data_IF_416452659194
#
_entry.id   IF_416452659194
#
_cell.length_a   1.000
_cell.length_b   1.000
_cell.length_c   1.000
_cell.angle_alpha   90.00
_cell.angle_beta   90.00
_cell.angle_gamma   90.00
#
_symmetry.space_group_name_H-M   'P 1'
#
loop_
_entity.id
_entity.type
_entity.pdbx_description
1 polymer ?
#
# COMPACT_ATOMS: atom_id res chain seq x y z
N UNK A 1 -19.34 -5.29 -16.39
CA UNK A 1 -18.09 -4.85 -15.78
C UNK A 1 -18.48 -4.37 -14.58
N UNK A 2 -17.61 -5.44 -13.63
CA UNK A 2 -17.75 -5.00 -11.83
C UNK A 2 -17.31 -3.23 -11.96
N UNK A 3 -18.00 -2.53 -11.35
CA UNK A 3 -18.02 -0.70 -11.32
C UNK A 3 -16.84 -1.14 -9.82
N UNK A 4 -15.60 -0.52 -10.40
CA UNK A 4 -14.43 -0.56 -9.44
C UNK A 4 -15.07 0.70 -8.91
N UNK A 5 -14.99 0.83 -7.07
CA UNK A 5 -15.37 1.99 -6.43
C UNK A 5 -14.05 2.99 -6.72
N UNK A 6 -14.25 4.35 -6.65
CA UNK A 6 -12.86 4.81 -6.64
C UNK A 6 -12.85 4.87 -4.93
N UNK A 7 -14.04 5.54 -4.36
CA UNK A 7 -13.91 5.44 -2.62
C UNK A 7 -15.00 4.56 -2.81
N UNK A 8 -13.83 3.64 -1.39
CA UNK A 8 -15.25 2.51 -0.86
C UNK A 8 -15.89 3.08 -0.23
N UNK A 9 -17.41 2.61 -0.76
CA UNK A 9 -18.59 2.43 -0.25
C UNK A 9 -18.47 2.08 1.20
N UNK A 10 -19.65 2.45 2.25
CA UNK A 10 -19.38 2.45 3.54
C UNK A 10 -20.00 1.63 4.15
N UNK A 11 -20.56 0.74 3.18
CA UNK A 11 -21.56 -0.69 3.53
C UNK A 11 -20.61 -1.54 3.16
N UNK A 12 -19.35 -1.37 2.20
CA UNK A 12 -18.44 -2.65 2.17
C UNK A 12 -17.44 -2.50 3.33
N UNK A 13 -17.19 -1.48 3.82
CA UNK A 13 -16.26 -1.25 5.12
C UNK A 13 -17.16 -1.90 6.19
N UNK A 14 -18.31 -1.65 6.21
CA UNK A 14 -18.61 -2.07 7.46
C UNK A 14 -19.72 -3.66 7.37
N UNK A 15 -19.27 -4.46 6.02
CA UNK A 15 -18.97 -5.77 6.17
C UNK A 15 -17.79 -6.63 6.30
N UNK A 16 -16.56 -5.51 6.69
CA UNK A 16 -15.06 -6.52 7.01
C UNK A 16 -14.79 -5.12 8.33
N UNK A 17 -15.50 -5.13 9.09
CA UNK A 17 -15.30 -4.51 10.35
C UNK A 17 -13.58 -4.47 11.09
N UNK A 18 -13.39 -5.82 10.96
CA UNK A 18 -11.90 -6.07 11.29
C UNK A 18 -10.42 -5.44 10.43
N UNK A 19 -10.85 -5.23 9.43
CA UNK A 19 -9.88 -4.83 8.10
C UNK A 19 -9.95 -3.09 7.89
N UNK A 20 -8.51 -2.49 7.94
CA UNK A 20 -8.76 -1.14 8.15
C UNK A 20 -8.92 -0.28 6.74
N UNK A 21 -9.33 0.36 6.35
CA UNK A 21 -10.12 0.86 5.21
C UNK A 21 -9.70 2.22 5.18
N UNK A 22 -9.62 3.39 6.69
CA UNK A 22 -9.45 4.40 6.77
C UNK A 22 -8.84 4.28 7.92
N UNK A 23 -8.10 5.50 8.47
CA UNK A 23 -7.76 6.01 10.04
C UNK A 23 -8.44 6.97 10.56
N UNK A 24 -9.14 6.62 11.20
CA UNK A 24 -10.45 7.99 11.65
C UNK A 24 -9.77 9.38 12.59
N UNK A 25 -10.01 10.17 11.91
CA UNK A 25 -9.30 11.11 12.24
C UNK A 25 -9.57 12.64 12.38
N UNK A 26 -9.80 13.44 13.10
CA UNK A 26 -9.86 15.23 12.90
C UNK A 26 -9.01 16.22 11.95
N UNK A 27 -7.84 15.43 12.20
CA UNK A 27 -6.57 16.39 11.70
C UNK A 27 -6.52 15.93 10.03
N UNK A 28 -5.74 16.81 9.54
CA UNK A 28 -5.73 16.73 7.72
C UNK A 28 -4.47 15.73 7.87
N UNK A 29 -4.40 14.53 7.80
CA UNK A 29 -3.69 13.55 7.96
C UNK A 29 -4.30 12.14 6.15
N UNK A 30 -3.41 12.22 5.59
CA UNK A 30 -3.68 11.19 4.36
C UNK A 30 -2.58 10.10 4.45
N UNK A 31 -3.14 8.82 4.33
CA UNK A 31 -2.15 7.46 4.73
C UNK A 31 -1.65 7.19 3.02
N UNK A 32 -0.80 7.71 2.04
CA UNK A 32 -0.50 7.39 0.94
C UNK A 32 0.42 5.81 1.37
N UNK A 33 -0.27 4.73 0.46
CA UNK A 33 -0.04 3.52 0.29
C UNK A 33 0.62 3.27 -1.05
N UNK A 34 1.55 2.54 -1.03
CA UNK A 34 2.35 1.87 -2.34
C UNK A 34 2.18 0.20 -2.49
N UNK A 35 1.72 -0.31 -3.24
CA UNK A 35 1.82 -2.11 -3.35
C UNK A 35 2.83 -2.34 -4.48
N UNK A 36 3.12 -3.21 -4.45
CA UNK A 36 3.78 -4.40 -5.74
C UNK A 36 5.55 -3.82 -5.44
N UNK A 37 6.24 -3.02 -4.94
CA UNK A 37 7.58 -2.79 -5.20
C UNK A 37 8.31 -3.98 -4.13
N UNK A 38 9.30 -3.56 -3.50
CA UNK A 38 10.07 -2.49 -4.03
C UNK A 38 10.54 -3.18 -5.79
N UNK A 39 10.67 -1.63 -6.76
CA UNK A 39 10.57 -2.04 -8.37
C UNK A 39 11.75 -1.02 -8.32
N UNK A 40 13.27 -1.40 -8.62
CA UNK A 40 14.35 -0.61 -9.42
C UNK A 40 13.77 0.73 -10.02
N UNK A 41 14.55 1.70 -9.95
CA UNK A 41 13.82 3.13 -10.47
C UNK A 41 12.56 3.64 -10.08
N UNK A 42 11.70 3.18 -10.00
CA UNK A 42 10.12 3.57 -9.57
C UNK A 42 9.98 3.70 -8.48
N UNK A 43 10.84 2.93 -7.15
CA UNK A 43 10.61 2.80 -6.05
C UNK A 43 11.35 3.91 -5.42
N UNK A 44 12.90 4.33 -5.80
CA UNK A 44 13.37 4.86 -5.53
C UNK A 44 13.09 6.72 -6.31
N UNK A 45 12.58 6.33 -7.57
CA UNK A 45 11.89 7.90 -7.70
C UNK A 45 10.61 8.02 -7.16
N UNK A 46 9.89 7.37 -6.70
CA UNK A 46 8.78 7.62 -5.72
C UNK A 46 9.39 8.28 -3.85
N UNK A 47 10.30 7.46 -3.81
CA UNK A 47 10.96 8.02 -2.33
C UNK A 47 11.58 9.10 -2.42
N UNK A 48 12.04 10.37 -3.28
CA UNK A 48 12.58 11.30 -4.09
C UNK A 48 11.69 12.41 -3.27
N UNK A 49 10.53 11.83 -4.85
CA UNK A 49 9.31 12.56 -4.71
C UNK A 49 8.28 12.93 -2.99
N UNK A 50 7.86 11.85 -2.53
CA UNK A 50 7.58 11.37 -1.15
C UNK A 50 8.46 12.54 -0.10
N UNK A 51 9.74 12.54 -0.87
CA UNK A 51 10.62 13.47 0.26
C UNK A 51 10.49 14.95 -0.18
N UNK A 52 10.84 15.35 -1.10
CA UNK A 52 10.35 17.08 -1.74
C UNK A 52 9.16 17.45 -0.99
N UNK A 53 8.29 16.39 -0.31
CA UNK A 53 6.86 17.27 0.34
C UNK A 53 6.94 16.91 2.32
N UNK A 54 8.11 16.54 2.15
CA UNK A 54 8.25 15.81 3.71
C UNK A 54 7.10 14.65 3.79
N UNK A 55 6.53 13.78 3.08
CA UNK A 55 5.61 12.78 3.00
C UNK A 55 6.38 11.63 3.84
N UNK A 56 5.66 11.15 4.20
CA UNK A 56 5.74 10.13 4.63
C UNK A 56 4.46 8.60 4.18
N UNK A 57 5.06 7.47 4.17
CA UNK A 57 3.85 6.50 3.58
C UNK A 57 4.14 5.27 3.99
N UNK A 58 3.36 4.01 3.60
CA UNK A 58 3.81 2.77 4.30
C UNK A 58 3.37 2.14 2.00
N UNK A 59 4.45 0.89 2.31
CA UNK A 59 5.43 0.57 0.91
C UNK A 59 4.21 -1.18 1.31
N UNK A 60 3.85 -1.88 0.69
CA UNK A 60 3.25 -3.14 1.05
C UNK A 60 4.05 -4.16 0.24
N UNK A 61 5.16 -4.61 0.04
CA UNK A 61 6.11 -5.32 0.10
C UNK A 61 6.12 -6.60 -0.84
N UNK A 62 6.15 -7.29 -2.06
CA UNK A 62 5.83 -8.23 -2.74
C UNK A 62 7.50 -8.74 -1.94
N UNK A 63 7.31 -10.10 -1.36
CA UNK A 63 8.95 -11.03 -1.11
C UNK A 63 9.85 -11.14 -2.27
N UNK A 64 9.16 -11.57 -2.85
CA UNK A 64 10.26 -11.78 -3.94
C UNK A 64 11.05 -10.47 -4.64
N UNK A 65 10.27 -9.63 -4.72
CA UNK A 65 11.09 -8.27 -4.80
C UNK A 65 12.03 -7.61 -3.70
N UNK A 66 11.61 -8.08 -2.70
CA UNK A 66 12.48 -7.76 -1.33
C UNK A 66 14.21 -8.62 -1.62
N UNK A 67 13.46 -9.81 -1.57
CA UNK A 67 14.79 -10.86 -2.09
C UNK A 67 15.48 -10.23 -3.32
N UNK A 68 15.17 -9.59 -4.33
CA UNK A 68 15.96 -9.49 -5.59
C UNK A 68 16.65 -7.92 -5.53
N UNK A 69 16.29 -7.00 -4.29
CA UNK A 69 16.16 -5.96 -4.27
C UNK A 69 15.98 -5.30 -3.32
N UNK A 70 17.27 -5.99 -1.51
CA UNK A 70 16.98 -5.65 -0.52
C UNK A 70 17.57 -4.07 -0.21
N UNK A 71 18.58 -3.76 -1.22
CA UNK A 71 19.19 -2.29 -0.94
C UNK A 71 17.84 -1.22 -1.19
N UNK A 72 16.99 -1.47 -1.93
CA UNK A 72 15.58 -0.56 -1.67
C UNK A 72 14.68 -0.52 -0.78
N UNK A 73 14.83 -1.94 -0.15
CA UNK A 73 13.71 -2.11 1.02
C UNK A 73 14.71 -1.46 1.78
N UNK A 74 16.02 -1.04 2.21
CA UNK A 74 16.91 -0.41 3.22
C UNK A 74 16.60 1.54 2.98
N UNK A 75 16.59 1.26 1.41
CA UNK A 75 16.23 3.02 1.35
C UNK A 75 14.94 3.33 1.75
N UNK A 76 13.81 2.79 1.86
CA UNK A 76 12.59 2.81 1.86
C UNK A 76 12.47 3.02 3.71
N UNK A 77 13.38 2.15 3.97
CA UNK A 77 13.15 2.31 5.60
C UNK A 77 14.01 3.47 6.18
N UNK A 78 15.02 3.95 5.41
CA UNK A 78 16.35 4.95 5.86
C UNK A 78 15.31 6.61 5.70
N UNK A 79 14.25 6.62 4.84
CA UNK A 79 13.85 7.85 4.57
C UNK A 79 12.77 7.73 5.50
N UNK A 80 12.39 6.90 6.53
CA UNK A 80 11.48 6.87 7.82
C UNK A 80 10.06 6.44 7.39
N UNK A 81 9.86 5.72 6.11
CA UNK A 81 8.59 5.04 5.82
C UNK A 81 8.30 3.68 6.62
N UNK A 82 7.00 3.45 6.62
CA UNK A 82 6.48 2.25 7.35
C UNK A 82 6.15 0.84 5.68
N UNK A 83 6.42 -0.33 6.29
CA UNK A 83 7.04 -1.30 5.53
C UNK A 83 5.59 -2.59 5.59
N UNK A 84 4.58 -3.34 4.68
CA UNK A 84 3.49 -4.23 4.51
C UNK A 84 3.98 -5.74 4.06
N UNK A 85 3.87 -6.67 4.11
CA UNK A 85 3.74 -7.85 3.70
C UNK A 85 2.77 -7.83 2.72
N UNK A 86 2.86 -8.09 1.55
CA UNK A 86 1.91 -8.15 0.03
C UNK A 86 2.11 -9.53 -0.60
N UNK A 87 2.58 -10.30 0.60
CA UNK A 87 2.66 -12.33 -0.16
C UNK A 87 3.93 -12.05 -0.65
N UNK A 88 4.78 -13.10 -0.91
CA UNK A 88 5.67 -13.36 -1.43
C UNK A 88 5.98 -13.50 -3.27
N UNK A 89 4.95 -13.96 -4.08
CA UNK A 89 4.49 -13.43 -4.79
C UNK A 89 3.05 -13.35 -5.60
N UNK A 90 3.12 -12.71 -5.13
CA UNK A 90 1.58 -12.02 -5.66
C UNK A 90 0.40 -12.80 -5.90
N UNK A 91 0.06 -13.81 -5.35
CA UNK A 91 -0.66 -14.69 -4.98
C UNK A 91 -2.38 -14.40 -5.05
N UNK A 92 -3.02 -14.68 -5.97
CA UNK A 92 -4.10 -14.09 -5.92
C UNK A 92 -5.43 -15.08 -5.08
N UNK A 93 -5.33 -14.72 -3.46
CA UNK A 93 -5.66 -15.30 -2.56
C UNK A 93 -6.86 -16.32 -2.76
N UNK A 94 -7.85 -15.79 -3.38
CA UNK A 94 -9.15 -16.56 -3.52
C UNK A 94 -9.49 -17.60 -5.03
N UNK A 95 -7.79 -17.76 -5.49
CA UNK A 95 -7.70 -18.88 -6.55
C UNK A 95 -6.90 -19.60 -5.42
N UNK A 96 -5.96 -19.29 -4.43
CA UNK A 96 -4.93 -20.38 -3.74
C UNK A 96 -5.84 -21.24 -2.53
N UNK A 97 -5.37 -21.98 -2.53
CA UNK A 97 -5.45 -23.04 -1.70
C UNK A 97 -5.15 -21.94 -0.08
N UNK A 98 -5.95 -22.17 0.96
CA UNK A 98 -5.80 -21.46 2.09
C UNK A 98 -3.98 -21.52 2.80
N UNK A 99 -4.02 -23.02 2.83
CA UNK A 99 -2.16 -23.49 3.24
C UNK A 99 -1.48 -22.77 2.52
N UNK A 100 -1.29 -22.56 1.44
CA UNK A 100 -0.77 -22.54 0.07
C UNK A 100 -0.26 -20.73 0.17
N UNK A 101 -1.25 -20.30 0.45
CA UNK A 101 -1.39 -18.49 0.58
C UNK A 101 -1.15 -17.91 1.64
N UNK A 102 -0.86 -19.06 3.07
CA UNK A 102 -0.83 -18.34 4.65
C UNK A 102 1.12 -18.79 4.31
N UNK A 103 1.13 -19.90 3.84
CA UNK A 103 2.92 -20.61 3.18
C UNK A 103 3.32 -19.53 3.09
N UNK A 104 3.05 -19.06 1.86
CA UNK A 104 3.42 -17.61 1.04
C UNK A 104 3.68 -16.26 2.09
N UNK A 105 2.49 -15.90 2.38
CA UNK A 105 2.41 -14.90 3.25
C UNK A 105 3.66 -14.80 4.39
N UNK A 106 3.55 -15.83 4.66
CA UNK A 106 4.75 -16.48 6.01
C UNK A 106 6.48 -16.21 5.36
N UNK A 107 6.61 -16.85 4.10
CA UNK A 107 7.30 -16.46 2.92
C UNK A 107 8.11 -15.11 3.09
N UNK A 108 7.13 -14.09 3.06
CA UNK A 108 7.52 -12.94 2.58
C UNK A 108 7.74 -12.49 3.60
N UNK A 109 7.25 -12.67 4.98
CA UNK A 109 7.73 -12.10 6.43
C UNK A 109 8.89 -12.86 7.05
N UNK A 110 9.06 -14.14 6.78
CA UNK A 110 10.35 -14.14 6.99
C UNK A 110 11.67 -13.34 6.04
N UNK A 111 11.22 -13.09 4.41
CA UNK A 111 11.78 -12.57 3.64
C UNK A 111 12.50 -10.98 4.19
N UNK A 112 11.04 -10.47 4.94
CA UNK A 112 11.24 -9.05 5.64
C UNK A 112 12.25 -9.02 6.72
N UNK A 113 11.96 -10.32 7.43
CA UNK A 113 12.44 -9.80 9.15
C UNK A 113 13.94 -10.42 8.72
N UNK A 114 14.78 -11.00 7.98
CA UNK A 114 15.43 -11.37 7.21
C UNK A 114 16.58 -9.98 7.21
N UNK A 115 15.73 -9.57 6.67
CA UNK A 115 16.54 -7.69 6.76
C UNK A 115 16.48 -7.12 8.02
N UNK A 116 17.94 -6.46 8.02
CA UNK A 116 18.33 -5.63 9.37
C UNK A 116 18.21 -4.17 9.34
N UNK A 117 17.64 -3.41 10.18
CA UNK A 117 17.76 -1.74 9.87
C UNK A 117 18.35 -1.28 11.39
N UNK A 118 19.53 -0.65 11.18
CA UNK A 118 19.66 -0.36 12.06
C UNK A 118 20.23 -0.82 13.32
N UNK A 119 20.87 -2.62 13.14
CA UNK A 119 21.21 -3.65 13.76
C UNK A 119 20.40 -4.32 14.56
N UNK A 120 19.04 -3.80 14.02
CA UNK A 120 17.65 -4.57 14.64
C UNK A 120 16.90 -5.48 13.29
N UNK A 121 16.24 -6.65 13.34
CA UNK A 121 14.92 -6.75 12.45
C UNK A 121 14.31 -6.43 12.30
N UNK A 122 13.84 -5.90 10.82
CA UNK A 122 12.89 -5.42 9.93
C UNK A 122 11.36 -6.09 10.54
N UNK A 123 10.84 -5.41 11.43
CA UNK A 123 8.93 -6.28 11.41
C UNK A 123 7.92 -5.12 10.97
N UNK A 124 7.36 -6.28 10.75
CA UNK A 124 5.70 -6.00 10.40
C UNK A 124 4.51 -7.00 10.99
N UNK A 125 3.84 -6.44 11.11
CA UNK A 125 2.50 -6.58 11.09
C UNK A 125 1.19 -6.27 10.23
N UNK A 126 1.38 -5.70 9.21
CA UNK A 126 0.78 -4.72 8.78
C UNK A 126 0.94 -5.63 6.80
N UNK A 127 -0.04 -6.25 6.77
CA UNK A 127 -0.58 -7.22 5.52
C UNK A 127 -1.82 -6.56 4.60
N UNK A 128 -1.50 -6.27 2.74
CA UNK A 128 -2.28 -6.23 2.25
C UNK A 128 -2.24 -7.34 1.20
N UNK A 129 -4.04 -7.69 1.06
CA UNK A 129 -4.07 -8.72 -0.03
C UNK A 129 -3.91 -8.50 -0.75
N UNK A 130 -3.19 -9.30 -2.29
CA UNK A 130 -3.19 -8.90 -3.75
C UNK A 130 -4.48 -8.59 -4.40
N UNK A 131 -4.47 -7.58 -5.15
CA UNK A 131 -6.26 -7.54 -5.94
C UNK A 131 -7.27 -6.68 -4.45
N UNK A 132 -6.91 -6.88 -3.51
CA UNK A 132 -7.75 -6.96 -2.15
C UNK A 132 -8.87 -8.07 -2.30
N UNK A 133 -8.15 -8.93 -2.24
CA UNK A 133 -9.44 -10.09 -2.06
C UNK A 133 -8.81 -11.10 -1.85
N UNK A 134 -9.15 -11.63 -0.26
CA UNK A 134 -9.38 -13.04 0.57
C UNK A 134 -10.43 -13.54 0.34
N UNK A 135 -10.23 -15.11 0.46
CA UNK A 135 -11.10 -15.90 1.11
C UNK A 135 -11.22 -15.90 2.88
N UNK A 136 -12.46 -15.69 3.13
CA UNK A 136 -12.97 -15.50 4.51
C UNK A 136 -12.15 -16.00 5.60
N UNK A 137 -11.78 -17.34 5.56
CA UNK A 137 -10.97 -18.06 6.21
C UNK A 137 -9.64 -17.93 6.34
N UNK A 138 -8.94 -17.36 5.00
CA UNK A 138 -7.70 -16.72 5.17
C UNK A 138 -7.95 -15.77 6.05
N UNK A 139 -8.01 -14.55 5.45
CA UNK A 139 -8.45 -13.25 6.49
C UNK A 139 -8.79 -13.76 7.83
N UNK A 140 -9.21 -14.20 8.35
CA UNK A 140 -9.11 -14.54 9.60
C UNK A 140 -8.26 -15.41 10.68
N UNK A 141 -7.95 -16.23 9.60
CA UNK A 141 -6.41 -16.54 10.27
C UNK A 141 -5.54 -15.99 10.13
N UNK A 142 -4.97 -14.83 9.13
CA UNK A 142 -4.56 -13.83 9.17
C UNK A 142 -4.62 -12.89 10.37
N UNK A 143 -5.89 -12.68 10.96
CA UNK A 143 -6.39 -11.48 11.80
C UNK A 143 -5.79 -12.85 13.28
N UNK A 144 -6.13 -14.04 13.51
CA UNK A 144 -5.90 -14.93 14.32
C UNK A 144 -3.87 -14.66 14.74
N UNK A 145 -3.50 -14.49 13.56
CA UNK A 145 -1.93 -14.50 13.71
C UNK A 145 -1.49 -13.01 14.05
N UNK A 146 -2.13 -12.06 14.18
CA UNK A 146 -2.03 -10.61 14.76
C UNK A 146 -1.78 -9.59 13.68
N UNK A 147 -1.94 -10.11 12.30
CA UNK A 147 -1.62 -9.42 11.45
C UNK A 147 -2.88 -8.03 11.14
N UNK A 148 -2.93 -6.81 11.01
CA UNK A 148 -3.36 -6.19 10.41
C UNK A 148 -3.89 -5.84 8.72
N UNK A 149 -4.77 -6.39 8.73
CA UNK A 149 -5.30 -6.53 7.36
C UNK A 149 -5.86 -4.74 7.07
N UNK A 150 -4.73 -4.42 5.77
CA UNK A 150 -4.81 -2.66 5.63
C UNK A 150 -5.27 -3.15 4.23
N UNK A 151 -6.34 -2.72 4.25
CA UNK A 151 -7.25 -2.14 2.76
C UNK A 151 -6.83 -0.70 2.97
N UNK A 152 -8.00 -0.36 1.83
CA UNK A 152 -7.97 1.08 1.63
C UNK A 152 -9.37 1.84 1.06
N UNK A 153 -9.41 3.38 1.38
CA UNK A 153 -10.47 4.09 0.88
C UNK A 153 -10.69 5.10 -0.48
N UNK A 154 -9.58 5.19 -0.70
CA UNK A 154 -9.30 5.59 -2.24
C UNK A 154 -8.13 4.80 -3.04
N UNK A 155 -8.59 4.52 -4.32
CA UNK A 155 -8.19 3.74 -5.14
C UNK A 155 -7.90 4.45 -6.85
N UNK A 156 -6.77 4.68 -7.06
CA UNK A 156 -5.80 5.78 -8.01
C UNK A 156 -6.08 5.29 -8.91
N UNK A 157 -6.19 3.37 -9.08
CA UNK A 157 -6.24 2.76 -10.42
C UNK A 157 -5.13 3.81 -11.44
N UNK A 158 -4.16 3.97 -10.92
CA UNK A 158 -2.60 4.04 -11.81
C UNK A 158 -2.15 2.69 -12.71
N UNK A 159 -2.61 1.54 -12.74
CA UNK A 159 -2.29 0.58 -13.00
C UNK A 159 -3.24 -0.16 -14.04
N UNK A 160 -4.13 0.94 -13.97
CA UNK A 160 -5.10 0.72 -15.43
C UNK A 160 -4.60 1.59 -16.53
N UNK A 161 -4.49 0.40 -17.61
CA UNK A 161 -3.90 1.15 -19.00
C UNK A 161 -4.96 2.08 -20.24
N UNK A 162 -6.08 2.03 -19.51
CA UNK A 162 -7.21 2.40 -20.21
C UNK A 162 -7.73 3.52 -19.49
N UNK A 163 -7.05 4.33 -18.41
CA UNK A 163 -7.47 5.41 -18.11
C UNK A 163 -5.96 6.80 -18.10
N UNK A 164 -7.11 7.64 -18.52
CA UNK A 164 -5.86 8.50 -18.70
C UNK A 164 -4.86 9.27 -17.28
N UNK A 165 -4.05 9.84 -17.22
CA UNK A 165 -3.21 10.00 -16.39
C UNK A 165 -4.04 11.20 -15.65
N UNK A 166 -4.66 12.06 -16.39
CA UNK A 166 -5.33 13.05 -15.23
C UNK A 166 -6.70 12.64 -14.73
N UNK A 167 -7.74 11.36 -15.00
CA UNK A 167 -8.20 10.58 -14.23
C UNK A 167 -7.62 9.97 -13.07
N UNK A 168 -6.07 9.38 -13.45
CA UNK A 168 -6.05 8.58 -11.97
C UNK A 168 -5.68 9.56 -10.94
N UNK A 169 -4.97 11.46 -11.30
CA UNK A 169 -5.12 12.42 -10.55
C UNK A 169 -6.19 12.53 -10.12
N UNK A 170 -7.60 12.88 -10.60
CA UNK A 170 -8.45 12.89 -10.31
C UNK A 170 -9.66 12.03 -9.35
N UNK A 171 -9.16 10.99 -9.42
CA UNK A 171 -9.97 10.01 -9.00
C UNK A 171 -9.36 9.74 -7.29
N UNK A 172 -7.89 10.73 -7.02
CA UNK A 172 -7.53 10.74 -5.74
C UNK A 172 -7.43 12.00 -4.95
N UNK A 173 -7.70 12.91 -5.83
CA UNK A 173 -7.77 14.66 -5.31
C UNK A 173 -9.19 14.76 -5.21
N UNK A 174 -10.18 14.32 -5.82
CA UNK A 174 -11.78 14.85 -5.57
C UNK A 174 -12.26 13.90 -4.81
N UNK A 175 -11.61 12.77 -4.07
CA UNK A 175 -12.60 11.94 -2.52
C UNK A 175 -11.62 11.92 -1.73
N UNK A 176 -10.22 11.67 -1.59
CA UNK A 176 -9.39 11.98 -0.52
C UNK A 176 -10.26 13.32 0.74
N UNK A 177 -10.36 12.66 2.06
CA UNK A 177 -10.44 13.48 2.75
C UNK A 177 -9.92 12.89 4.05
N UNK A 178 -9.99 13.26 5.16
CA UNK A 178 -8.96 13.31 6.64
C UNK A 178 -9.36 11.88 7.04
N UNK A 179 -7.72 11.46 7.29
CA UNK A 179 -7.93 9.98 7.74
C UNK A 179 -7.75 8.77 6.52
N UNK A 180 -8.25 9.26 4.92
CA UNK A 180 -8.34 8.30 3.92
C UNK A 180 -6.96 7.56 3.80
N UNK A 181 -6.94 6.19 3.56
CA UNK A 181 -5.84 5.69 2.90
C UNK A 181 -5.96 5.26 1.46
N UNK A 182 -5.08 6.02 1.12
CA UNK A 182 -4.83 5.95 -0.54
C UNK A 182 -3.59 4.75 -1.34
N UNK A 183 -4.83 4.15 -2.49
CA UNK A 183 -3.71 3.48 -3.18
C UNK A 183 -3.03 3.60 -4.21
N UNK A 184 -1.63 3.71 -4.55
CA UNK A 184 -0.92 3.68 -6.22
C UNK A 184 0.24 2.47 -5.57
N UNK A 185 0.60 2.51 -6.79
CA UNK A 185 1.56 1.19 -6.87
C UNK A 185 2.99 0.96 -7.69
N UNK A 186 3.96 0.79 -7.10
CA UNK A 186 5.10 1.27 -7.08
C UNK A 186 5.60 0.33 -7.75
N UNK A 187 5.18 0.19 -9.01
CA UNK A 187 5.36 -1.01 -9.85
C UNK A 187 5.32 -0.41 -11.68
N UNK A 188 5.98 -0.82 -12.61
CA UNK A 188 6.62 -0.60 -13.57
C UNK A 188 5.54 -0.41 -14.48
N UNK A 189 3.81 -1.04 -14.18
CA UNK A 189 2.44 -1.48 -14.72
C UNK A 189 2.11 0.38 -14.54
N UNK A 190 2.49 0.57 -13.36
CA UNK A 190 1.33 2.06 -12.48
C UNK A 190 2.52 3.07 -12.78
N UNK A 191 3.74 3.21 -13.52
CA UNK A 191 5.01 3.96 -13.30
C UNK A 191 4.15 5.31 -14.13
N UNK A 192 3.39 5.23 -15.27
CA UNK A 192 3.31 6.37 -16.62
C UNK A 192 2.20 6.65 -15.28
N UNK A 193 1.26 6.54 -15.41
CA UNK A 193 -0.02 7.44 -14.19
C UNK A 193 0.18 7.94 -13.12
N UNK A 194 0.93 6.95 -12.20
CA UNK A 194 1.92 7.12 -10.70
C UNK A 194 2.21 8.46 -10.69
N UNK A 195 3.52 8.49 -11.52
CA UNK A 195 4.39 9.48 -11.71
C UNK A 195 3.97 10.76 -11.82
N UNK A 196 2.77 10.75 -12.73
CA UNK A 196 2.31 11.71 -13.51
C UNK A 196 1.21 12.51 -12.37
N UNK A 197 0.33 11.36 -11.57
CA UNK A 197 -0.66 11.59 -9.94
C UNK A 197 0.02 12.17 -9.07
N UNK A 198 1.11 11.56 -8.53
CA UNK A 198 1.52 11.94 -7.28
C UNK A 198 2.32 12.97 -6.68
N UNK A 199 2.95 13.48 -7.69
CA UNK A 199 3.52 14.65 -7.73
C UNK A 199 2.62 15.95 -7.19
N UNK A 200 1.23 16.11 -8.13
CA UNK A 200 0.47 16.45 -8.25
C UNK A 200 -0.37 16.93 -6.46
N UNK A 201 -0.96 15.72 -6.94
CA UNK A 201 -1.38 14.99 -5.29
C UNK A 201 -0.87 15.57 -3.87
N UNK A 202 0.36 15.47 -4.13
CA UNK A 202 1.17 16.04 -2.75
C UNK A 202 0.97 17.20 -3.02
N UNK A 203 1.18 18.10 -4.17
CA UNK A 203 0.95 19.46 -3.76
C UNK A 203 -0.29 19.86 -3.35
N UNK A 204 -1.03 19.07 -3.95
CA UNK A 204 -2.68 19.90 -4.01
C UNK A 204 -3.02 19.76 -2.52
N UNK A 205 -2.94 18.65 -1.64
CA UNK A 205 -2.96 18.24 -0.23
C UNK A 205 -2.22 19.40 0.67
N UNK A 206 -0.47 19.29 0.57
CA UNK A 206 0.15 20.08 1.13
C UNK A 206 -0.54 21.86 0.74
N UNK A 207 -0.74 22.43 0.01
CA UNK A 207 -1.24 23.56 -0.05
C UNK A 207 -2.56 23.81 1.15
N UNK A 208 -3.18 22.86 0.95
CA UNK A 208 -4.44 22.68 2.00
C UNK A 208 -3.90 22.23 3.74
N UNK A 209 -3.01 22.27 3.80
CA UNK A 209 -2.31 22.10 4.67
C UNK A 209 -2.26 20.54 5.50
N UNK A 210 -2.19 19.89 4.70
CA UNK A 210 -2.45 17.86 4.77
C UNK A 210 -1.26 17.97 5.06
N UNK A 211 -1.04 16.83 6.24
CA UNK A 211 0.25 15.99 6.32
C UNK A 211 0.06 14.63 5.34
N UNK A 212 1.27 13.99 5.33
CA UNK A 212 0.89 12.58 4.71
C UNK A 212 1.99 11.78 5.66
N UNK A 213 1.34 10.72 6.45
CA UNK A 213 2.16 9.71 7.37
C UNK A 213 2.13 8.16 6.92
N UNK A 214 2.71 7.92 7.26
CA UNK A 214 3.00 6.47 7.20
C UNK A 214 1.75 5.01 8.40
N UNK A 215 1.03 4.36 7.89
CA UNK A 215 0.08 3.61 9.04
C UNK A 215 0.74 3.38 10.27
N UNK A 216 -0.29 3.54 11.62
CA UNK A 216 0.28 3.35 12.52
C UNK A 216 0.50 2.48 13.33
N UNK A 217 0.51 1.20 12.82
CA UNK A 217 -0.02 0.20 13.31
C UNK A 217 1.73 -0.77 13.35
#
# INVERSE_FOLDING_TARGET
MPTSFVKIPVVIKKMFPNYVWDIPTTDKIIYLTFDDGPTPDITNWTLDTLKTYNAKATFFCIGNNVEKHPEILQNILKEGHAIGNHTHNHLKGWKTATPDYLGNIKQAQATIENQQFKGKPVTTNLFRAPYGKLKPRQGKQLLDLGYKIIMWDIISFDWDKNIREEDCLDNVISKTENGSVVVFHDSLKAAKNMQYALPKVLEHFTKKGYRFESIPY
#
